data_IF_182341992488
#
_entry.id   IF_182341992488
#
_cell.length_a   1.000
_cell.length_b   1.000
_cell.length_c   1.000
_cell.angle_alpha   90.00
_cell.angle_beta   90.00
_cell.angle_gamma   90.00
#
_symmetry.space_group_name_H-M   'P 1'
#
loop_
_entity.id
_entity.type
_entity.pdbx_description
1 polymer ?
#
# COMPACT_ATOMS: atom_id res chain seq x y z
N UNK A 1 7.84 -17.30 -25.90
CA UNK A 1 8.13 -17.63 -24.25
C UNK A 1 8.38 -18.90 -24.00
N UNK A 2 9.12 -19.50 -23.63
CA UNK A 2 9.83 -20.93 -23.27
C UNK A 2 9.01 -20.71 -21.89
N UNK A 3 9.05 -22.01 -21.50
CA UNK A 3 8.51 -22.53 -19.98
C UNK A 3 10.05 -21.49 -19.15
N UNK A 4 11.15 -21.73 -19.45
CA UNK A 4 12.07 -21.44 -18.94
C UNK A 4 12.04 -19.74 -18.85
N UNK A 5 11.51 -19.32 -19.44
CA UNK A 5 11.78 -17.77 -19.67
C UNK A 5 10.32 -17.41 -18.69
N UNK A 6 9.37 -18.47 -18.53
CA UNK A 6 8.18 -17.76 -17.52
C UNK A 6 9.01 -17.98 -15.86
N UNK A 7 9.87 -19.17 -15.85
CA UNK A 7 10.46 -19.43 -14.53
C UNK A 7 11.55 -18.46 -13.59
N UNK A 8 12.17 -18.10 -15.22
CA UNK A 8 13.37 -16.36 -15.30
C UNK A 8 12.54 -15.57 -14.42
N UNK A 9 11.56 -14.97 -15.07
CA UNK A 9 10.58 -13.76 -14.47
C UNK A 9 9.66 -14.06 -13.24
N UNK A 10 9.45 -14.95 -13.11
CA UNK A 10 8.37 -15.50 -11.78
C UNK A 10 9.62 -15.43 -10.67
N UNK A 11 10.49 -15.83 -11.03
CA UNK A 11 12.08 -16.10 -9.89
C UNK A 11 12.08 -14.17 -9.57
N UNK A 12 12.75 -13.62 -10.58
CA UNK A 12 12.69 -12.41 -10.38
C UNK A 12 11.62 -11.59 -9.43
N UNK A 13 10.67 -11.91 -10.20
CA UNK A 13 9.21 -11.14 -9.69
C UNK A 13 9.27 -11.36 -8.15
N UNK A 14 9.49 -12.82 -7.59
CA UNK A 14 9.40 -13.28 -6.18
C UNK A 14 10.20 -12.97 -5.88
N UNK A 15 11.50 -12.55 -6.12
CA UNK A 15 13.04 -12.51 -5.28
C UNK A 15 13.07 -10.76 -5.18
N UNK A 16 12.48 -10.13 -5.83
CA UNK A 16 12.61 -8.30 -5.84
C UNK A 16 11.11 -7.83 -5.20
N UNK A 17 9.51 -8.63 -4.64
CA UNK A 17 9.06 -8.00 -4.82
C UNK A 17 7.46 -9.02 -4.28
N UNK A 18 8.21 -10.41 -3.58
CA UNK A 18 7.58 -11.35 -2.86
C UNK A 18 6.31 -11.70 -3.43
N UNK A 19 5.83 -11.43 -4.66
CA UNK A 19 5.21 -11.79 -5.29
C UNK A 19 4.80 -12.89 -6.04
N UNK A 20 4.30 -13.72 -5.73
CA UNK A 20 4.33 -15.10 -6.63
C UNK A 20 3.42 -15.21 -7.92
N UNK A 21 3.72 -15.34 -8.39
CA UNK A 21 3.89 -15.49 -10.31
C UNK A 21 2.69 -17.06 -10.30
N UNK A 22 1.72 -17.48 -10.00
CA UNK A 22 0.93 -19.25 -10.07
C UNK A 22 1.20 -19.25 -11.55
N UNK A 23 1.70 -20.70 -11.95
CA UNK A 23 1.63 -20.95 -12.99
C UNK A 23 0.53 -20.69 -13.99
N UNK A 24 -0.83 -21.01 -13.16
CA UNK A 24 -2.09 -20.87 -14.25
C UNK A 24 -1.92 -19.06 -14.66
N UNK A 25 -1.63 -18.20 -14.26
CA UNK A 25 -1.36 -16.37 -13.83
C UNK A 25 -0.06 -16.12 -14.65
N UNK A 26 0.70 -17.58 -15.40
CA UNK A 26 1.81 -17.16 -16.76
C UNK A 26 1.33 -16.38 -18.11
N UNK A 27 0.07 -15.59 -17.91
CA UNK A 27 -0.35 -15.18 -19.52
C UNK A 27 -0.01 -13.75 -18.47
N UNK A 28 -0.28 -13.43 -17.16
CA UNK A 28 -0.10 -12.04 -16.75
C UNK A 28 1.78 -11.54 -17.12
N UNK A 29 2.43 -12.29 -16.75
CA UNK A 29 4.03 -12.34 -17.66
C UNK A 29 4.28 -11.64 -19.18
N UNK A 30 3.22 -12.42 -20.15
CA UNK A 30 3.36 -11.95 -21.27
C UNK A 30 2.64 -10.73 -22.08
N UNK A 31 1.36 -10.76 -20.90
CA UNK A 31 0.52 -9.66 -21.54
C UNK A 31 1.40 -8.08 -20.80
N UNK A 32 2.13 -8.10 -18.87
CA UNK A 32 2.77 -7.17 -18.97
C UNK A 32 4.05 -6.63 -19.10
N UNK A 33 4.85 -7.37 -19.70
CA UNK A 33 6.32 -7.93 -19.35
C UNK A 33 6.41 -7.04 -21.61
N UNK A 34 5.41 -7.29 -21.98
CA UNK A 34 5.81 -7.15 -23.81
C UNK A 34 5.75 -5.43 -24.03
N UNK A 35 5.28 -4.43 -23.10
CA UNK A 35 5.33 -2.84 -22.76
C UNK A 35 6.81 -3.00 -22.34
N UNK A 36 7.19 -3.42 -21.41
CA UNK A 36 8.79 -3.64 -20.82
C UNK A 36 9.80 -3.94 -22.05
N UNK A 37 9.53 -4.70 -22.25
CA UNK A 37 10.08 -5.13 -23.90
C UNK A 37 10.51 -3.79 -25.14
N UNK A 38 9.75 -3.57 -25.29
CA UNK A 38 8.96 -2.45 -26.54
C UNK A 38 10.21 -0.86 -25.74
N UNK A 39 9.90 -0.70 -24.29
CA UNK A 39 10.58 0.17 -23.80
C UNK A 39 11.98 0.46 -23.44
N UNK A 40 12.52 -0.85 -23.52
CA UNK A 40 14.00 -1.26 -23.91
C UNK A 40 14.26 -1.56 -25.31
N UNK A 41 13.85 -0.99 -26.20
CA UNK A 41 13.84 -1.18 -27.63
C UNK A 41 14.29 -2.60 -27.95
N UNK A 42 13.96 -3.63 -27.23
CA UNK A 42 14.04 -5.10 -27.09
C UNK A 42 11.96 -5.72 -28.02
N UNK A 43 12.27 -6.48 -29.51
CA UNK A 43 11.44 -7.30 -30.09
C UNK A 43 10.33 -8.02 -29.73
N UNK A 44 10.90 -8.45 -28.65
CA UNK A 44 9.92 -9.81 -27.94
C UNK A 44 10.35 -9.99 -26.43
N UNK A 45 9.67 -11.10 -25.99
CA UNK A 45 10.01 -11.20 -24.69
C UNK A 45 10.99 -12.31 -24.42
N UNK A 46 11.33 -12.85 -25.81
CA UNK A 46 12.59 -13.71 -25.84
C UNK A 46 13.65 -12.74 -25.72
N UNK A 47 13.98 -12.20 -26.53
CA UNK A 47 14.98 -11.29 -26.34
C UNK A 47 14.87 -10.58 -24.93
N UNK A 48 13.82 -10.03 -24.35
CA UNK A 48 13.39 -9.55 -22.82
C UNK A 48 14.58 -10.88 -22.05
N UNK A 49 14.21 -11.74 -22.46
CA UNK A 49 14.53 -12.96 -21.12
C UNK A 49 16.19 -13.08 -21.63
N UNK A 50 17.05 -12.67 -22.75
CA UNK A 50 18.26 -13.29 -22.99
C UNK A 50 18.75 -12.40 -22.40
N UNK A 51 18.74 -10.73 -22.72
CA UNK A 51 18.78 -9.37 -21.80
C UNK A 51 19.17 -9.54 -20.57
N UNK A 52 18.13 -9.69 -19.86
CA UNK A 52 17.90 -10.96 -18.18
C UNK A 52 19.27 -11.64 -18.80
N UNK A 53 19.28 -12.67 -19.22
CA UNK A 53 20.48 -14.29 -18.44
C UNK A 53 21.52 -13.27 -18.99
N UNK A 54 21.97 -12.68 -20.07
CA UNK A 54 23.44 -12.47 -19.97
C UNK A 54 23.98 -11.39 -18.98
N UNK A 55 23.30 -10.35 -18.36
CA UNK A 55 24.01 -9.15 -17.69
C UNK A 55 22.82 -8.25 -16.58
N UNK A 56 21.63 -8.83 -16.36
CA UNK A 56 21.03 -9.23 -15.43
C UNK A 56 20.82 -7.14 -15.15
N UNK A 57 20.50 -6.38 -16.20
CA UNK A 57 20.73 -4.79 -16.08
C UNK A 57 19.29 -4.57 -15.05
N UNK A 58 19.84 -3.66 -14.00
CA UNK A 58 19.01 -3.53 -13.04
C UNK A 58 17.55 -2.37 -13.16
N UNK A 59 17.90 -1.48 -14.32
CA UNK A 59 17.00 -0.48 -15.30
C UNK A 59 15.94 -1.96 -15.82
N UNK A 60 16.23 -3.18 -16.22
CA UNK A 60 14.98 -3.80 -16.68
C UNK A 60 14.79 -4.72 -15.57
N UNK A 61 15.32 -4.66 -14.65
CA UNK A 61 14.68 -5.83 -13.56
C UNK A 61 13.45 -4.67 -12.63
N UNK A 62 14.09 -3.54 -12.57
CA UNK A 62 12.93 -2.62 -11.85
C UNK A 62 11.67 -2.76 -12.36
N UNK A 63 11.65 -2.42 -14.22
CA UNK A 63 10.49 -2.53 -14.79
C UNK A 63 9.91 -3.40 -14.94
N UNK A 64 10.33 -4.87 -15.13
CA UNK A 64 9.92 -5.67 -14.78
C UNK A 64 9.07 -5.98 -13.51
N UNK A 65 9.39 -5.70 -12.42
CA UNK A 65 9.16 -5.49 -10.94
C UNK A 65 7.77 -4.78 -10.74
N UNK A 66 8.11 -3.19 -11.03
CA UNK A 66 7.12 -2.45 -11.50
C UNK A 66 5.68 -3.01 -12.36
N UNK A 67 6.20 -3.47 -13.47
CA UNK A 67 4.75 -3.95 -14.54
C UNK A 67 4.38 -4.79 -13.71
N UNK A 68 4.92 -5.90 -12.87
CA UNK A 68 3.66 -6.96 -12.09
C UNK A 68 3.40 -6.51 -11.15
N UNK A 69 3.42 -5.32 -10.66
CA UNK A 69 2.34 -4.75 -9.53
C UNK A 69 1.29 -4.80 -9.73
N UNK A 70 0.17 -5.43 -8.96
CA UNK A 70 -1.13 -5.22 -8.99
C UNK A 70 -1.88 -4.19 -8.18
N UNK A 71 -2.23 -2.88 -8.60
CA UNK A 71 -2.50 -1.74 -7.92
C UNK A 71 -3.78 -1.44 -7.71
N UNK A 72 -4.88 -2.29 -7.41
CA UNK A 72 -6.23 -2.20 -7.20
C UNK A 72 -6.42 -1.59 -5.72
N UNK A 73 -7.10 -0.23 -5.98
CA UNK A 73 -7.35 0.43 -4.73
C UNK A 73 -8.54 1.41 -5.01
N UNK A 74 -9.20 1.79 -4.46
CA UNK A 74 -10.29 3.28 -4.22
C UNK A 74 -10.33 3.53 -3.30
N UNK A 75 -11.14 4.48 -2.86
CA UNK A 75 -11.52 5.37 -1.85
C UNK A 75 -12.22 5.23 -1.06
N UNK A 76 -11.61 4.66 0.49
CA UNK A 76 -12.87 4.39 1.53
C UNK A 76 -13.31 2.69 1.10
N UNK A 77 -12.21 2.26 0.72
CA UNK A 77 -12.11 0.88 0.39
C UNK A 77 -12.65 -0.03 1.66
N UNK A 78 -13.85 -1.16 1.61
CA UNK A 78 -14.35 -1.62 2.42
C UNK A 78 -14.85 -0.53 3.76
N UNK A 79 -15.72 -0.06 3.83
CA UNK A 79 -15.89 1.03 4.21
C UNK A 79 -15.55 0.50 6.01
N UNK A 80 -15.91 -0.27 6.45
CA UNK A 80 -15.78 -0.82 7.61
C UNK A 80 -14.46 -0.06 8.62
N UNK A 81 -13.19 -0.90 8.15
CA UNK A 81 -11.65 -0.23 8.36
C UNK A 81 -11.93 0.97 8.92
N UNK A 82 -12.80 1.86 7.92
CA UNK A 82 -12.15 3.24 8.26
C UNK A 82 -13.23 4.23 9.23
N UNK A 83 -14.47 3.11 9.11
CA UNK A 83 -15.43 3.61 10.28
C UNK A 83 -14.52 2.89 11.83
N UNK A 84 -13.87 2.26 11.75
CA UNK A 84 -13.77 1.17 13.02
C UNK A 84 -12.08 2.04 13.62
N UNK A 85 -11.60 2.69 12.37
CA UNK A 85 -10.35 3.70 12.96
C UNK A 85 -10.61 5.07 13.42
N UNK A 86 -11.83 5.67 12.34
CA UNK A 86 -12.66 6.81 13.30
C UNK A 86 -12.99 7.05 14.62
N UNK A 87 -13.99 5.58 15.01
CA UNK A 87 -14.47 5.37 16.26
C UNK A 87 -14.36 4.27 16.96
N UNK A 88 -13.04 3.84 16.87
CA UNK A 88 -12.86 2.89 17.77
C UNK A 88 -11.18 2.52 18.27
N UNK A 89 -10.19 3.28 17.34
CA UNK A 89 -9.20 3.39 16.89
C UNK A 89 -8.66 4.75 17.72
N UNK A 90 -9.14 5.49 17.08
CA UNK A 90 -8.81 6.89 17.13
C UNK A 90 -8.71 7.09 18.55
N UNK A 91 -10.14 7.63 18.94
CA UNK A 91 -10.37 8.31 20.15
C UNK A 91 -9.28 7.80 21.54
N UNK A 92 -9.16 6.39 21.94
CA UNK A 92 -8.39 6.24 22.53
C UNK A 92 -6.95 6.80 22.53
N UNK A 93 -6.16 6.75 21.11
CA UNK A 93 -4.91 6.77 20.78
C UNK A 93 -4.85 8.36 21.35
N UNK A 94 -6.06 9.09 20.81
CA UNK A 94 -5.55 10.79 21.50
C UNK A 94 -5.67 11.26 22.55
N UNK A 95 -6.27 9.55 23.51
CA UNK A 95 -6.53 10.51 24.97
C UNK A 95 -5.07 9.74 25.46
N UNK A 96 -4.20 8.76 25.31
CA UNK A 96 -3.12 7.98 25.41
C UNK A 96 -2.02 8.89 25.25
N UNK A 97 -1.83 9.86 23.59
CA UNK A 97 -0.97 10.45 23.27
C UNK A 97 -1.41 11.99 23.50
N UNK A 98 -2.16 12.42 24.42
CA UNK A 98 -2.72 13.62 24.66
C UNK A 98 -1.45 14.10 25.45
N UNK A 99 -0.52 13.94 26.05
CA UNK A 99 0.92 14.50 26.12
C UNK A 99 1.76 15.26 25.54
N UNK A 100 1.92 14.36 24.22
CA UNK A 100 2.42 14.42 23.14
C UNK A 100 1.81 15.05 21.72
N UNK A 101 0.57 14.85 21.53
CA UNK A 101 0.10 15.41 20.51
C UNK A 101 0.47 15.12 19.28
N UNK A 102 0.93 13.66 19.19
CA UNK A 102 1.83 13.59 17.98
C UNK A 102 1.14 11.91 17.81
N UNK A 103 0.75 11.66 16.37
CA UNK A 103 0.01 10.54 15.96
C UNK A 103 0.66 10.63 14.50
N UNK A 104 1.18 9.16 14.49
CA UNK A 104 1.78 8.46 13.10
C UNK A 104 0.96 7.38 12.75
N UNK A 105 0.70 7.64 11.05
CA UNK A 105 0.05 6.99 10.62
C UNK A 105 0.78 6.14 9.69
N UNK A 106 1.08 4.26 9.06
CA UNK A 106 1.59 3.48 8.04
C UNK A 106 0.60 2.94 7.36
N UNK A 107 0.41 3.58 5.60
CA UNK A 107 -0.30 2.94 4.67
C UNK A 107 1.00 1.89 4.23
N UNK A 108 1.10 0.77 4.32
CA UNK A 108 2.04 -0.10 3.67
C UNK A 108 1.17 -0.80 2.30
N UNK A 109 1.61 -0.13 1.44
CA UNK A 109 1.45 -0.66 0.17
C UNK A 109 0.36 0.42 -0.67
N UNK A 110 0.44 1.57 -0.54
CA UNK A 110 -0.41 2.47 -0.50
C UNK A 110 -0.87 2.71 -2.33
N UNK A 111 -0.40 1.95 -2.98
CA UNK A 111 -0.97 2.56 -4.28
C UNK A 111 -1.02 3.79 -4.33
N UNK A 112 -1.68 3.85 -5.20
CA UNK A 112 -2.34 4.91 -5.95
C UNK A 112 -2.83 6.28 -4.86
N UNK A 113 -2.65 6.16 -4.04
CA UNK A 113 -2.45 7.19 -2.77
C UNK A 113 -4.21 6.83 -2.25
N UNK A 114 -5.06 6.34 -2.43
CA UNK A 114 -6.61 6.63 -2.10
C UNK A 114 -6.70 6.03 -0.59
N UNK A 115 -6.15 5.13 -0.54
CA UNK A 115 -6.22 4.53 1.25
C UNK A 115 -5.75 6.05 2.22
N UNK A 116 -4.13 6.47 2.14
CA UNK A 116 -3.73 7.55 2.95
C UNK A 116 -5.04 8.63 2.76
N UNK A 117 -5.38 9.43 1.53
CA UNK A 117 -6.39 9.97 1.37
C UNK A 117 -7.72 9.97 2.16
N UNK A 118 -8.09 8.70 2.04
CA UNK A 118 -9.36 8.47 2.78
C UNK A 118 -9.13 8.92 4.70
N UNK A 119 -7.87 8.47 4.79
CA UNK A 119 -7.60 8.88 6.42
C UNK A 119 -7.39 10.23 6.91
N UNK A 120 -6.67 11.20 5.69
CA UNK A 120 -6.73 12.14 5.52
C UNK A 120 -7.79 12.85 5.56
N UNK A 121 -8.70 12.48 4.75
CA UNK A 121 -9.92 13.17 4.98
C UNK A 121 -10.77 13.03 6.59
N UNK A 122 -10.57 11.56 6.77
CA UNK A 122 -11.19 11.14 8.57
C UNK A 122 -10.89 12.41 9.42
N UNK A 123 -9.16 12.60 9.18
CA UNK A 123 -8.41 13.41 10.12
C UNK A 123 -9.02 15.05 9.79
N UNK A 124 -9.21 15.41 8.61
CA UNK A 124 -9.54 16.41 8.24
C UNK A 124 -10.99 17.22 9.02
N UNK A 125 -11.75 15.62 8.26
CA UNK A 125 -12.91 15.94 9.22
C UNK A 125 -13.36 16.35 10.88
N UNK A 126 -12.03 15.65 11.31
CA UNK A 126 -12.14 15.91 12.85
C UNK A 126 -10.90 16.75 12.96
N UNK A 127 -10.65 17.73 12.19
CA UNK A 127 -9.69 19.11 12.74
C UNK A 127 -9.65 19.35 14.24
N UNK A 128 -10.92 19.89 14.83
CA UNK A 128 -10.72 20.50 15.83
C UNK A 128 -10.44 19.97 17.35
N UNK A 129 -10.60 18.25 17.31
CA UNK A 129 -10.14 17.49 18.26
C UNK A 129 -8.36 17.84 17.98
N UNK A 130 -7.73 17.73 16.82
CA UNK A 130 -6.87 17.25 16.75
C UNK A 130 -5.96 18.93 16.33
N UNK A 131 -6.73 19.68 17.13
CA UNK A 131 -6.20 21.44 17.38
C UNK A 131 -4.70 21.00 18.21
N UNK A 132 -3.82 21.56 17.29
CA UNK A 132 -1.99 21.31 18.15
C UNK A 132 -1.76 19.58 18.40
N UNK A 133 -2.15 18.92 17.10
CA UNK A 133 -1.95 17.66 16.97
C UNK A 133 -0.65 17.44 15.47
N UNK A 134 0.63 16.90 15.78
CA UNK A 134 1.49 16.98 14.95
C UNK A 134 1.04 15.41 14.40
N UNK A 135 -0.28 15.44 13.22
CA UNK A 135 -0.48 14.00 12.72
C UNK A 135 0.93 13.98 11.15
N UNK A 136 0.88 12.54 11.11
CA UNK A 136 2.01 12.30 9.99
C UNK A 136 1.11 11.07 9.61
N UNK A 137 0.66 11.01 8.20
CA UNK A 137 0.53 9.61 7.04
C UNK A 137 1.76 9.20 6.66
N UNK A 138 2.31 8.52 6.39
CA UNK A 138 3.34 7.86 5.55
C UNK A 138 2.65 6.80 4.49
N UNK A 139 2.56 6.77 3.41
CA UNK A 139 2.14 5.92 2.51
C UNK A 139 3.47 5.24 1.54
N UNK A 140 3.41 4.35 1.41
CA UNK A 140 5.00 3.06 1.26
C UNK A 140 4.17 2.51 0.23
N UNK A 141 4.98 2.43 -1.40
CA UNK A 141 4.86 1.34 -2.14
C UNK A 141 5.84 0.82 -2.65
N UNK A 142 5.83 -0.35 -3.49
CA UNK A 142 7.22 -0.89 -4.12
C UNK A 142 6.86 -0.19 -5.73
N UNK A 143 5.79 0.50 -6.24
CA UNK A 143 5.45 0.48 -7.39
C UNK A 143 6.11 2.29 -7.67
N UNK A 144 6.76 2.89 -7.99
CA UNK A 144 7.38 4.60 -8.17
C UNK A 144 6.01 4.98 -9.27
N UNK A 145 5.49 4.45 -9.95
CA UNK A 145 4.40 4.52 -10.95
C UNK A 145 3.08 4.76 -9.86
N UNK A 146 2.87 3.89 -9.04
CA UNK A 146 1.69 4.51 -8.33
C UNK A 146 1.93 5.19 -7.21
N UNK A 147 3.43 5.64 -6.79
CA UNK A 147 3.70 6.80 -5.93
C UNK A 147 3.58 8.24 -6.54
N UNK A 148 3.99 8.10 -8.07
CA UNK A 148 4.12 9.30 -8.27
C UNK A 148 2.64 9.32 -8.38
N UNK A 149 1.41 8.72 -9.40
CA UNK A 149 0.27 9.22 -9.36
C UNK A 149 -0.03 9.70 -7.83
N UNK A 150 0.02 8.75 -6.75
CA UNK A 150 -0.30 9.33 -5.53
C UNK A 150 -0.19 10.60 -5.12
N UNK A 151 1.15 10.84 -5.51
CA UNK A 151 1.82 12.57 -5.31
C UNK A 151 1.06 13.47 -6.28
N UNK A 152 0.74 13.51 -7.75
CA UNK A 152 -0.25 13.79 -8.10
C UNK A 152 -1.34 14.70 -7.73
N UNK A 153 -2.01 13.09 -7.17
CA UNK A 153 -3.38 13.23 -6.35
C UNK A 153 -4.47 13.78 -7.54
N UNK A 154 -4.41 13.34 -8.44
CA UNK A 154 -4.76 13.37 -9.99
C UNK A 154 -5.87 12.23 -10.47
N UNK A 155 -6.75 12.15 -10.36
CA UNK A 155 -7.99 11.09 -10.38
C UNK A 155 -8.75 10.74 -11.18
N UNK A 156 -9.19 10.04 -12.29
CA UNK A 156 -10.50 10.48 -13.20
C UNK A 156 -11.59 10.07 -12.88
N UNK A 157 -12.53 10.42 -12.96
CA UNK A 157 -14.08 10.64 -12.69
C UNK A 157 -14.34 9.36 -12.54
N UNK A 158 -14.12 7.98 -13.02
CA UNK A 158 -14.02 6.47 -12.75
C UNK A 158 -13.33 6.50 -10.93
N UNK A 159 -12.41 7.08 -11.29
CA UNK A 159 -11.31 6.64 -9.54
C UNK A 159 -12.11 7.54 -8.51
N UNK A 160 -13.08 8.79 -8.88
CA UNK A 160 -13.50 9.48 -7.79
C UNK A 160 -14.78 8.79 -7.54
N UNK A 161 -15.81 8.07 -8.40
CA UNK A 161 -17.14 7.43 -7.84
C UNK A 161 -17.06 6.76 -7.25
N UNK A 162 -15.70 5.83 -7.55
CA UNK A 162 -15.63 4.42 -6.48
C UNK A 162 -15.21 4.65 -5.09
N UNK A 163 -16.27 4.90 -4.17
CA UNK A 163 -16.40 4.84 -2.85
C UNK A 163 -16.28 6.17 -2.36
N UNK A 164 -16.48 6.71 -3.07
CA UNK A 164 -16.62 8.64 -2.16
C UNK A 164 -17.70 9.02 -2.13
N UNK A 165 -18.45 9.31 -0.96
CA UNK A 165 -19.57 10.28 -1.27
C UNK A 165 -19.39 11.46 -2.09
N UNK A 166 -20.25 12.17 -2.83
CA UNK A 166 -20.48 12.87 -3.46
C UNK A 166 -20.17 14.38 -2.58
N UNK A 167 -20.90 14.38 -1.69
CA UNK A 167 -20.08 15.36 -0.48
C UNK A 167 -18.80 15.45 -0.64
N UNK A 168 -18.55 14.59 -0.20
CA UNK A 168 -16.89 14.19 0.09
C UNK A 168 -15.99 14.76 -1.17
N UNK A 169 -16.47 14.17 -2.23
CA UNK A 169 -15.43 14.89 -3.26
C UNK A 169 -15.67 16.53 -3.81
N UNK A 170 -17.22 16.70 -3.80
CA UNK A 170 -17.00 18.42 -3.79
C UNK A 170 -16.37 19.02 -2.79
N UNK A 171 -16.14 18.41 -1.74
CA UNK A 171 -15.69 19.53 -0.69
C UNK A 171 -14.01 19.46 -0.62
N UNK A 172 -13.43 18.38 -0.94
CA UNK A 172 -11.87 17.57 -0.82
C UNK A 172 -11.51 17.51 -1.83
N UNK A 173 -12.12 18.03 -3.71
CA UNK A 173 -11.60 17.91 -4.55
C UNK A 173 -11.80 19.18 -5.77
N UNK A 174 -11.11 19.33 -6.39
CA UNK A 174 -10.99 20.15 -7.89
C UNK A 174 -11.16 19.19 -9.31
N UNK A 175 -12.15 19.27 -10.23
CA UNK A 175 -12.10 19.34 -10.89
C UNK A 175 -11.08 20.10 -12.11
N UNK A 176 -10.10 19.50 -12.83
CA UNK A 176 -9.18 20.12 -13.83
C UNK A 176 -9.26 19.08 -15.10
N UNK A 177 -9.95 19.74 -15.85
CA UNK A 177 -10.19 18.93 -17.25
C UNK A 177 -11.40 17.89 -16.96
N UNK A 178 -10.58 16.72 -17.61
CA UNK A 178 -11.80 15.43 -17.59
C UNK A 178 -10.83 14.71 -15.92
N UNK A 179 -10.15 15.33 -14.93
CA UNK A 179 -9.66 14.75 -14.26
C UNK A 179 -10.23 15.45 -13.00
N UNK A 180 -9.88 14.71 -11.70
CA UNK A 180 -10.31 15.49 -9.53
C UNK A 180 -8.89 15.33 -9.53
N UNK A 181 -8.70 16.53 -8.71
CA UNK A 181 -7.65 16.82 -8.09
C UNK A 181 -7.88 16.74 -6.79
N UNK A 182 -7.36 16.07 -5.67
CA UNK A 182 -7.69 16.30 -4.25
C UNK A 182 -6.39 17.29 -3.83
N UNK A 183 -7.28 17.99 -2.83
CA UNK A 183 -7.01 19.67 -2.14
C UNK A 183 -5.41 19.32 -1.42
N UNK A 184 -4.86 20.58 -1.58
CA UNK A 184 -3.28 20.41 -1.70
C UNK A 184 -3.29 20.32 0.25
N UNK A 185 -4.51 20.60 0.90
CA UNK A 185 -4.36 20.16 2.33
C UNK A 185 -4.49 18.79 2.76
N UNK A 186 -5.47 17.99 2.15
CA UNK A 186 -5.36 16.77 1.80
C UNK A 186 -3.98 16.19 1.46
N UNK A 187 -3.16 16.55 1.00
CA UNK A 187 -2.05 16.00 0.06
C UNK A 187 -0.73 16.55 0.96
N UNK A 188 -1.06 17.01 1.74
CA UNK A 188 0.13 18.14 2.94
C UNK A 188 0.37 16.83 4.14
N UNK A 189 -0.93 16.15 4.57
CA UNK A 189 -0.61 15.12 5.46
C UNK A 189 -0.17 13.80 4.97
N UNK A 190 0.37 13.68 3.57
CA UNK A 190 0.95 12.17 3.47
C UNK A 190 1.90 12.47 2.92
N UNK A 191 2.79 11.76 3.10
CA UNK A 191 4.74 11.51 3.21
C UNK A 191 4.51 10.87 2.23
N UNK A 192 5.07 9.94 0.91
CA UNK A 192 4.98 8.80 -0.14
C UNK A 192 6.78 8.94 -0.25
N UNK A 193 6.49 7.48 0.12
CA UNK A 193 7.90 6.51 0.00
C UNK A 193 7.90 5.72 -0.56
N UNK A 194 9.39 5.33 -1.38
CA UNK A 194 9.03 3.93 -2.35
C UNK A 194 9.91 3.14 -1.14
N UNK A 195 9.09 1.64 -0.81
CA UNK A 195 9.57 0.45 0.57
C UNK A 195 9.11 -0.39 -0.03
N UNK A 196 10.22 -1.32 0.25
CA UNK A 196 9.34 -3.01 -0.28
C UNK A 196 9.70 -3.85 0.92
N UNK A 197 8.26 -4.30 1.01
CA UNK A 197 8.01 -4.58 2.68
C UNK A 197 9.21 -6.31 2.68
N UNK A 198 9.80 -6.84 1.95
CA UNK A 198 10.36 -7.34 2.09
C UNK A 198 11.91 -7.18 2.55
N UNK A 199 12.30 -5.43 2.68
CA UNK A 199 13.22 -4.76 3.03
C UNK A 199 13.29 -4.69 4.52
N UNK A 200 14.38 -4.58 5.32
CA UNK A 200 14.72 -4.33 6.60
C UNK A 200 14.07 -3.01 7.13
N UNK A 201 12.89 -2.55 8.15
CA UNK A 201 12.50 -1.81 8.39
C UNK A 201 13.34 -0.33 9.62
N UNK A 202 14.04 -0.79 9.93
CA UNK A 202 15.06 0.21 10.74
C UNK A 202 14.80 1.29 10.64
N UNK A 203 14.68 1.59 9.52
CA UNK A 203 14.21 3.13 9.25
C UNK A 203 13.29 3.97 9.12
N UNK A 204 11.85 3.22 9.01
CA UNK A 204 10.80 3.56 8.71
C UNK A 204 10.39 4.65 10.24
N UNK A 205 10.62 3.61 10.99
CA UNK A 205 10.10 4.40 12.60
C UNK A 205 8.82 3.68 13.21
N UNK A 206 8.36 4.77 14.18
CA UNK A 206 7.31 3.89 14.82
C UNK A 206 6.18 4.21 14.46
N UNK A 207 5.08 3.69 14.41
CA UNK A 207 3.32 3.68 14.19
C UNK A 207 2.40 3.66 15.25
N UNK A 208 1.69 4.49 15.54
CA UNK A 208 0.41 4.11 16.26
C UNK A 208 -0.19 3.08 15.65
N UNK A 209 -0.33 3.79 14.21
CA UNK A 209 -1.46 2.81 13.43
C UNK A 209 -0.82 2.34 11.81
N UNK A 210 -0.99 1.15 11.69
CA UNK A 210 -0.69 0.67 10.45
C UNK A 210 -1.83 -0.08 10.05
N UNK A 211 -2.17 0.44 8.32
CA UNK A 211 -2.75 -0.48 7.55
C UNK A 211 -1.39 -1.13 6.66
N UNK A 212 -2.31 -2.29 6.27
CA UNK A 212 -1.13 -3.45 5.36
C UNK A 212 -2.65 -4.26 5.23
N UNK A 213 -3.10 -3.76 3.88
CA UNK A 213 -4.68 -4.47 3.61
C UNK A 213 -4.17 -4.54 1.97
N UNK A 214 -4.65 -5.99 1.87
CA UNK A 214 -4.55 -6.29 0.55
C UNK A 214 -3.56 -6.30 -0.10
N UNK A 215 -2.43 -6.78 -0.16
CA UNK A 215 -1.19 -6.84 -0.15
C UNK A 215 -0.04 -8.43 0.64
N UNK A 216 -0.63 -8.84 1.94
CA UNK A 216 -0.20 -9.70 2.13
C UNK A 216 -0.87 -11.29 1.32
N UNK A 217 -1.86 -10.71 0.54
CA UNK A 217 -2.35 -11.84 -0.44
C UNK A 217 -1.49 -12.82 -1.46
N UNK A 218 -0.14 -11.70 -1.93
CA UNK A 218 0.54 -11.83 -2.67
C UNK A 218 1.84 -12.48 -2.43
N UNK A 219 2.20 -12.75 -0.91
CA UNK A 219 3.23 -13.00 -0.03
C UNK A 219 2.79 -14.57 -0.35
N UNK A 220 4.30 -15.22 0.13
CA UNK A 220 3.93 -16.88 0.97
C UNK A 220 3.86 -16.62 2.07
N UNK A 221 3.95 -17.18 3.29
CA UNK A 221 3.20 -17.85 4.51
C UNK A 221 5.03 -16.99 4.64
N UNK A 222 5.65 -17.43 5.10
CA UNK A 222 6.99 -17.55 5.42
C UNK A 222 7.03 -15.61 5.65
N UNK A 223 6.99 -14.94 4.16
CA UNK A 223 6.93 -13.63 3.96
C UNK A 223 6.26 -12.73 4.63
N UNK A 224 4.78 -13.37 4.80
CA UNK A 224 3.73 -12.68 5.72
C UNK A 224 4.74 -12.84 7.07
N UNK A 225 4.37 -14.14 7.34
CA UNK A 225 5.04 -13.98 9.46
C UNK A 225 6.38 -12.52 9.30
N UNK A 226 7.26 -12.76 8.64
CA UNK A 226 8.54 -12.11 8.88
C UNK A 226 7.70 -10.56 8.56
N UNK A 227 7.03 -10.28 7.63
CA UNK A 227 6.15 -8.50 7.07
C UNK A 227 5.62 -8.15 8.42
N UNK A 228 4.99 -9.10 9.08
CA UNK A 228 3.82 -8.84 10.46
C UNK A 228 5.06 -9.04 11.41
N UNK A 229 5.72 -9.62 11.94
CA UNK A 229 6.96 -9.37 12.60
C UNK A 229 7.70 -8.10 13.00
N UNK A 230 8.19 -7.88 11.86
CA UNK A 230 8.77 -6.65 11.67
C UNK A 230 7.63 -5.11 11.76
N UNK A 231 6.31 -4.99 11.25
CA UNK A 231 5.52 -4.29 11.57
C UNK A 231 4.86 -3.92 13.05
N UNK A 232 5.12 -5.56 13.57
CA UNK A 232 4.63 -5.83 15.30
C UNK A 232 6.07 -4.79 16.07
N UNK A 233 7.09 -5.15 15.94
CA UNK A 233 8.31 -3.92 16.14
C UNK A 233 8.23 -2.79 15.72
N UNK A 234 7.34 -2.59 14.81
CA UNK A 234 7.65 -0.41 14.67
C UNK A 234 6.37 0.13 15.18
N UNK A 235 5.57 -0.84 16.36
CA UNK A 235 4.18 -0.28 17.03
C UNK A 235 4.31 -0.54 18.69
N UNK A 236 4.17 0.31 18.82
CA UNK A 236 3.59 0.46 20.22
C UNK A 236 2.27 -0.67 21.02
N UNK A 237 2.62 -0.85 22.17
CA UNK A 237 1.87 -2.10 22.60
C UNK A 237 -0.13 -1.65 22.39
N UNK A 238 -0.03 -0.61 22.67
CA UNK A 238 -1.75 0.10 22.11
C UNK A 238 -1.77 0.43 20.81
N UNK A 239 -0.80 0.09 19.92
CA UNK A 239 -0.91 0.39 18.64
C UNK A 239 -2.23 -0.64 17.88
N UNK A 240 -2.26 -0.24 16.76
CA UNK A 240 -3.84 -1.21 15.77
C UNK A 240 -2.99 -1.51 14.37
N UNK A 241 -2.92 -2.82 13.59
CA UNK A 241 -2.93 -2.95 12.81
C UNK A 241 -4.47 -3.42 11.82
N UNK A 242 -3.96 -2.94 10.81
CA UNK A 242 -5.48 -3.02 10.33
C UNK A 242 -5.10 -4.02 8.72
N UNK A 243 -5.74 -4.71 8.89
CA UNK A 243 -5.44 -6.15 7.47
C UNK A 243 -6.74 -5.89 6.43
N UNK A 244 -7.02 -6.57 5.31
CA UNK A 244 -8.12 -6.78 4.13
C UNK A 244 -8.63 -7.78 4.51
N UNK A 245 -9.82 -8.01 4.37
CA UNK A 245 -11.05 -8.69 4.14
C UNK A 245 -10.31 -10.35 4.35
N UNK A 246 -9.74 -10.25 3.43
CA UNK A 246 -8.94 -11.66 2.96
C UNK A 246 -7.96 -12.35 3.83
N UNK A 247 -7.31 -11.05 4.64
CA UNK A 247 -6.18 -11.70 5.41
C UNK A 247 -6.54 -11.80 7.09
N UNK A 248 -4.98 -12.81 7.28
CA UNK A 248 -5.18 -12.61 8.89
C UNK A 248 -4.12 -13.27 9.55
N UNK A 249 -3.91 -13.02 10.92
CA UNK A 249 -2.94 -12.65 11.45
C UNK A 249 -2.77 -14.51 12.09
N UNK A 250 -3.73 -15.28 11.95
CA UNK A 250 -4.33 -16.44 12.51
C UNK A 250 -3.50 -17.53 11.90
N UNK A 251 -2.53 -18.12 12.21
CA UNK A 251 -1.62 -19.45 11.58
C UNK A 251 -0.50 -18.55 11.32
N UNK A 252 -0.45 -17.49 10.78
CA UNK A 252 0.82 -16.83 10.60
C UNK A 252 1.67 -16.11 11.38
N UNK A 253 1.59 -15.61 12.37
CA UNK A 253 2.34 -15.00 13.79
C UNK A 253 1.68 -14.76 14.53
N UNK A 254 2.55 -14.92 16.17
CA UNK A 254 1.86 -14.86 17.62
C UNK A 254 2.14 -13.34 17.92
N UNK A 255 2.60 -12.84 17.25
CA UNK A 255 2.67 -10.87 17.42
C UNK A 255 1.82 -10.57 17.52
N UNK A 256 0.73 -11.03 16.88
CA UNK A 256 -0.70 -9.92 16.82
C UNK A 256 -1.55 -10.86 17.24
N UNK A 257 -2.73 -9.93 18.24
CA UNK A 257 -3.63 -10.26 18.52
C UNK A 257 -4.83 -9.78 17.77
N UNK A 258 -6.80 -10.70 17.72
CA UNK A 258 -7.46 -9.86 17.37
C UNK A 258 -8.09 -9.19 18.23
N UNK A 259 -8.20 -7.75 17.66
CA UNK A 259 -8.93 -6.89 18.77
C UNK A 259 -10.38 -7.62 18.90
N UNK A 260 -10.70 -7.79 20.41
CA UNK A 260 -12.13 -7.78 20.08
C UNK A 260 -13.58 -7.40 19.79
N UNK A 261 -14.18 -7.68 18.92
CA UNK A 261 -15.71 -7.40 18.20
C UNK A 261 -15.17 -6.27 16.76
N UNK A 262 -13.54 -6.00 16.54
CA UNK A 262 -12.89 -5.02 15.74
C UNK A 262 -12.43 -5.90 14.56
N UNK A 263 -13.40 -6.47 13.79
CA UNK A 263 -12.75 -7.27 12.82
C UNK A 263 -11.60 -6.74 11.69
N UNK A 264 -10.68 -8.05 11.67
CA UNK A 264 -9.22 -7.53 10.45
C UNK A 264 -8.72 -6.17 11.51
N UNK A 265 -9.24 -5.77 12.45
CA UNK A 265 -8.11 -5.47 13.42
C UNK A 265 -7.47 -5.88 14.47
N UNK A 266 -6.37 -5.83 14.49
CA UNK A 266 -5.23 -6.23 15.43
C UNK A 266 -4.40 -5.87 16.59
N UNK A 267 -3.84 -5.65 17.97
CA UNK A 267 -3.22 -5.28 18.23
C UNK A 267 -1.57 -5.84 18.61
N UNK A 268 -0.50 -5.47 18.54
CA UNK A 268 0.49 -6.10 19.39
C UNK A 268 0.28 -7.05 20.64
N UNK A 269 0.98 -8.20 20.35
CA UNK A 269 0.16 -9.48 21.53
C UNK A 269 0.79 -9.06 23.01
#
# INVERSE_FOLDING_TARGET
MTPEDVDLFSKIVKERSGLVVSPNKAYLLESRLLPVARRHELGDLEALAAAVRSSSPEAILEDITEAMTTNETFFFRDIGPFDRFRENILPPLLENRAASKSLRIWCAAASTGQEPYSLSIILMEMASQLAGWKVEIIGTDISNEALNKAKAGLYSQFEVQRGLPIQTLLKYFTQEDANWKISENIRKMVTYKHFNLLDGFAGLGHFDVVFCRNVLIYFEQSDKAQILDRICKQMPADGSLFLGGAETVIGVTDKFKQVPNLRGVYSPA
#
